data_IF_102408632145
#
_entry.id   IF_102408632145
#
_cell.length_a   1.000
_cell.length_b   1.000
_cell.length_c   1.000
_cell.angle_alpha   90.00
_cell.angle_beta   90.00
_cell.angle_gamma   90.00
#
_symmetry.space_group_name_H-M   'P 1'
#
loop_
_entity.id
_entity.type
_entity.pdbx_description
1 polymer ?
#
# COMPACT_ATOMS: atom_id res chain seq x y z
N UNK A 1 1.35 14.51 -7.44
CA UNK A 1 0.73 13.69 -6.53
C UNK A 1 -0.39 14.61 -6.20
N UNK A 2 -1.58 13.33 -6.02
CA UNK A 2 -3.18 14.24 -5.70
C UNK A 2 -3.64 13.32 -4.90
N UNK A 3 -3.88 13.81 -3.51
CA UNK A 3 -4.12 13.65 -2.22
C UNK A 3 -5.89 13.52 -2.41
N UNK A 4 -6.59 13.73 -3.54
CA UNK A 4 -8.13 13.19 -3.53
C UNK A 4 -8.32 11.76 -3.25
N UNK A 5 -10.15 11.38 -2.68
CA UNK A 5 -10.45 10.48 -2.22
C UNK A 5 -10.91 9.80 -3.17
N UNK A 6 -11.04 9.82 -4.30
CA UNK A 6 -11.99 9.19 -5.30
C UNK A 6 -10.49 8.11 -5.77
N UNK A 7 -11.36 6.93 -5.85
CA UNK A 7 -10.75 5.52 -6.42
C UNK A 7 -10.02 5.83 -8.23
N UNK A 8 -8.75 5.66 -8.51
CA UNK A 8 -8.68 5.81 -9.87
C UNK A 8 -8.53 4.39 -10.26
N UNK A 9 -8.99 4.62 -11.45
CA UNK A 9 -9.80 3.34 -12.19
C UNK A 9 -9.07 3.42 -14.19
N UNK A 10 -7.90 2.12 -13.73
CA UNK A 10 -7.45 2.22 -14.66
C UNK A 10 -7.38 0.44 -15.63
N UNK A 11 -7.87 0.97 -17.19
CA UNK A 11 -8.31 -0.14 -18.31
C UNK A 11 -7.24 -0.33 -19.00
N UNK A 12 -6.75 -1.85 -18.69
CA UNK A 12 -6.14 -2.65 -19.43
C UNK A 12 -6.33 -2.61 -20.77
N UNK A 13 -5.49 -2.79 -21.47
CA UNK A 13 -5.83 -2.62 -22.70
C UNK A 13 -6.53 -4.33 -23.73
N UNK A 14 -5.81 -5.41 -22.41
CA UNK A 14 -6.46 -6.84 -22.68
C UNK A 14 -7.83 -6.94 -22.31
N UNK A 15 -8.54 -5.87 -21.93
CA UNK A 15 -9.52 -5.99 -20.64
C UNK A 15 -9.14 -6.05 -19.46
N UNK A 16 -10.47 -5.73 -18.66
CA UNK A 16 -10.66 -5.57 -17.03
C UNK A 16 -10.65 -4.12 -16.83
N UNK A 17 -10.51 -3.85 -15.46
CA UNK A 17 -9.99 -2.95 -15.16
C UNK A 17 -8.96 -3.04 -13.13
N UNK A 18 -8.15 -2.21 -13.16
CA UNK A 18 -7.73 -2.63 -11.58
C UNK A 18 -8.07 -0.93 -11.16
N UNK A 19 -8.49 -0.93 -10.11
CA UNK A 19 -8.73 0.09 -9.43
C UNK A 19 -8.69 0.56 -8.32
N UNK A 20 -6.90 1.51 -8.22
CA UNK A 20 -6.51 1.98 -7.14
C UNK A 20 -7.08 2.67 -5.91
N UNK A 21 -7.58 1.95 -5.24
CA UNK A 21 -8.14 2.57 -3.72
C UNK A 21 -7.17 2.91 -3.16
N UNK A 22 -7.25 4.54 -2.79
CA UNK A 22 -6.17 5.36 -1.86
C UNK A 22 -6.60 4.96 -0.05
N UNK A 23 -5.83 4.42 0.27
CA UNK A 23 -6.14 4.21 1.62
C UNK A 23 -4.20 4.60 2.18
N UNK A 24 -4.74 5.28 3.77
CA UNK A 24 -3.86 5.89 4.62
C UNK A 24 -3.49 4.96 5.98
N UNK A 25 -1.97 4.67 5.63
CA UNK A 25 -1.26 3.51 6.45
C UNK A 25 -1.70 3.88 7.95
N UNK A 26 -2.06 2.50 8.55
CA UNK A 26 -2.55 2.20 10.12
C UNK A 26 -4.07 3.38 10.34
N UNK A 27 -4.11 3.63 9.45
CA UNK A 27 -5.72 4.16 9.60
C UNK A 27 -6.72 4.12 9.31
N UNK A 28 -8.18 3.78 9.98
CA UNK A 28 -9.62 2.96 9.79
C UNK A 28 -10.23 4.31 9.24
N UNK A 29 -10.51 3.52 7.77
CA UNK A 29 -11.52 4.57 7.28
C UNK A 29 -12.97 4.19 7.60
N UNK A 30 -13.56 5.34 7.40
CA UNK A 30 -15.22 5.92 7.96
C UNK A 30 -15.68 4.65 6.83
N UNK A 31 -17.06 3.63 7.05
CA UNK A 31 -17.89 3.15 6.36
C UNK A 31 -17.99 3.71 4.91
N UNK A 32 -18.73 4.87 4.82
CA UNK A 32 -18.62 6.08 3.58
C UNK A 32 -17.67 5.96 3.00
N UNK A 33 -16.28 6.14 3.13
CA UNK A 33 -15.27 5.70 2.54
C UNK A 33 -14.33 4.42 1.82
N UNK A 34 -14.99 3.23 2.10
CA UNK A 34 -15.16 2.02 1.71
C UNK A 34 -15.40 1.80 0.13
N UNK A 35 -14.53 1.14 -0.35
CA UNK A 35 -15.13 0.86 -1.91
C UNK A 35 -16.41 0.12 -1.68
N UNK A 36 -17.36 0.73 -2.65
CA UNK A 36 -19.00 0.12 -2.94
C UNK A 36 -19.19 -0.54 -4.21
N UNK A 37 -18.01 -0.47 -5.27
CA UNK A 37 -17.97 -1.18 -6.26
C UNK A 37 -17.88 -2.56 -6.16
N UNK A 38 -18.37 -3.48 -7.14
CA UNK A 38 -18.32 -5.04 -7.06
C UNK A 38 -16.86 -5.34 -8.08
N UNK A 39 -15.89 -6.01 -7.10
CA UNK A 39 -14.90 -6.20 -7.58
C UNK A 39 -14.40 -8.13 -7.55
N UNK A 40 -13.99 -8.30 -8.22
CA UNK A 40 -13.48 -9.88 -8.73
C UNK A 40 -12.12 -10.49 -7.83
N UNK A 41 -10.98 -9.28 -7.61
CA UNK A 41 -9.85 -10.34 -6.96
C UNK A 41 -9.02 -8.73 -6.27
N UNK A 42 -8.32 -9.22 -5.46
CA UNK A 42 -7.93 -8.19 -4.49
C UNK A 42 -6.35 -8.11 -4.64
N UNK A 43 -5.29 -7.18 -5.34
CA UNK A 43 -4.23 -7.02 -5.51
C UNK A 43 -3.43 -6.29 -4.13
N UNK A 44 -2.65 -6.71 -3.47
CA UNK A 44 -1.80 -6.58 -2.23
C UNK A 44 -0.46 -5.81 -2.69
N UNK A 45 -0.69 -4.79 -2.18
CA UNK A 45 0.94 -4.59 -2.47
C UNK A 45 2.05 -4.79 -1.53
N UNK A 46 2.75 -6.02 -1.66
CA UNK A 46 3.07 -6.29 -0.56
C UNK A 46 3.40 -8.03 -1.00
N UNK A 47 4.64 -8.68 -0.54
CA UNK A 47 4.65 -10.42 -0.28
C UNK A 47 3.50 -10.95 -0.20
N UNK A 48 3.29 -12.18 -0.79
CA UNK A 48 2.88 -13.67 0.23
C UNK A 48 2.77 -13.67 1.37
N UNK A 49 4.21 -13.18 1.96
CA UNK A 49 4.75 -13.32 3.85
C UNK A 49 3.47 -12.45 4.65
N UNK A 50 3.39 -11.22 3.80
CA UNK A 50 2.31 -10.45 4.59
C UNK A 50 1.13 -10.81 5.67
N UNK A 51 0.86 -11.73 5.16
CA UNK A 51 -0.38 -12.76 5.73
C UNK A 51 0.04 -13.04 7.27
N UNK A 52 0.97 -13.62 7.03
CA UNK A 52 1.79 -14.26 8.56
C UNK A 52 2.18 -13.05 9.71
N UNK A 53 2.91 -12.29 8.72
CA UNK A 53 2.83 -11.49 9.61
C UNK A 53 1.54 -10.38 10.03
N UNK A 54 0.25 -9.83 9.34
CA UNK A 54 -0.60 -9.63 10.31
C UNK A 54 -1.98 -10.78 10.86
N UNK A 55 -1.39 -12.01 11.03
CA UNK A 55 -2.03 -12.75 12.35
C UNK A 55 -1.12 -12.76 13.50
N UNK A 56 0.48 -12.51 13.39
CA UNK A 56 1.32 -12.42 13.86
C UNK A 56 0.93 -11.13 15.05
N UNK A 57 0.65 -9.91 14.18
CA UNK A 57 0.47 -8.27 14.76
C UNK A 57 -0.92 -8.20 15.50
N UNK A 58 -1.82 -9.20 14.92
CA UNK A 58 -3.23 -9.54 15.62
C UNK A 58 -3.39 -10.51 16.86
N UNK A 59 -2.47 -11.25 16.65
CA UNK A 59 -1.98 -11.92 18.19
C UNK A 59 -1.28 -11.15 19.29
N UNK A 60 -0.60 -10.23 18.73
CA UNK A 60 0.20 -9.51 19.54
C UNK A 60 -0.87 -8.29 20.30
N UNK A 61 -1.54 -7.79 19.43
CA UNK A 61 -2.28 -6.68 19.78
C UNK A 61 -3.56 -7.48 20.90
N UNK A 62 -4.00 -8.34 20.49
CA UNK A 62 -5.01 -9.51 21.38
C UNK A 62 -4.34 -9.63 22.74
N UNK A 63 -3.15 -9.77 22.92
CA UNK A 63 -1.93 -10.10 23.85
C UNK A 63 -1.74 -8.72 25.29
N UNK A 64 -1.78 -7.71 23.93
CA UNK A 64 -1.40 -5.91 24.74
C UNK A 64 -1.53 -5.13 23.73
N UNK A 65 -3.20 -4.44 23.54
CA UNK A 65 -3.29 -3.56 22.70
C UNK A 65 -2.66 -2.85 22.78
N UNK A 66 -2.24 -2.20 21.55
CA UNK A 66 -0.87 -0.89 21.51
C UNK A 66 0.60 -1.26 21.12
N UNK A 67 0.74 -2.95 21.68
CA UNK A 67 1.91 -2.98 21.33
C UNK A 67 2.38 -2.90 20.22
N UNK A 68 2.14 -3.26 18.60
CA UNK A 68 2.60 -2.51 18.22
C UNK A 68 3.09 -1.16 17.77
N UNK A 69 1.76 -0.19 17.78
CA UNK A 69 2.40 0.83 18.03
C UNK A 69 3.49 0.90 18.96
N UNK A 70 3.23 1.26 19.99
CA UNK A 70 4.45 1.53 20.61
C UNK A 70 5.70 1.05 20.30
N UNK A 71 5.68 -0.35 19.60
CA UNK A 71 7.09 -0.79 19.40
C UNK A 71 7.99 -0.40 18.14
N UNK A 72 6.82 0.28 17.02
CA UNK A 72 7.07 0.77 15.63
C UNK A 72 7.51 2.46 16.23
N UNK A 73 6.63 3.02 17.40
CA UNK A 73 7.03 4.14 17.62
C UNK A 73 8.87 4.49 18.19
N UNK A 74 9.08 3.22 18.73
CA UNK A 74 10.43 3.30 19.68
C UNK A 74 11.42 2.95 19.18
N UNK A 75 11.43 1.97 17.51
CA UNK A 75 12.01 1.85 16.56
C UNK A 75 12.63 3.08 15.79
N UNK A 76 11.66 3.91 15.76
CA UNK A 76 12.37 5.61 15.45
C UNK A 76 11.76 5.54 14.20
N UNK A 77 13.29 6.48 13.48
CA UNK A 77 13.18 7.03 11.52
C UNK A 77 11.99 7.52 11.24
N UNK A 78 11.21 7.30 10.35
CA UNK A 78 10.48 7.99 9.63
C UNK A 78 8.67 7.56 9.79
N UNK A 79 9.17 6.38 10.15
CA UNK A 79 7.79 5.01 10.24
C UNK A 79 7.62 5.63 11.86
N UNK A 80 8.26 6.14 13.19
CA UNK A 80 8.17 6.01 13.88
C UNK A 80 7.47 7.17 14.38
N UNK A 81 8.24 8.35 13.67
CA UNK A 81 7.75 9.62 13.77
C UNK A 81 6.43 9.82 12.80
N UNK A 82 5.90 9.15 11.55
CA UNK A 82 4.74 8.98 11.09
C UNK A 82 3.55 8.82 12.19
N UNK A 83 4.15 7.73 13.31
CA UNK A 83 2.76 6.88 13.81
C UNK A 83 2.87 8.04 14.95
N UNK A 84 4.08 8.63 15.41
CA UNK A 84 3.79 9.66 16.75
C UNK A 84 3.19 10.37 16.41
N UNK A 85 3.21 11.41 15.36
CA UNK A 85 2.34 12.74 14.48
C UNK A 85 1.10 12.33 14.42
N UNK A 86 0.65 10.94 13.93
CA UNK A 86 -0.81 10.04 13.65
C UNK A 86 -1.31 10.55 15.10
N UNK A 87 -1.02 9.77 16.48
CA UNK A 87 -1.45 9.74 17.98
C UNK A 87 -1.80 11.12 18.16
N UNK A 88 -1.72 12.52 17.21
CA UNK A 88 -1.96 13.45 17.76
C UNK A 88 -3.76 14.22 16.88
N UNK A 89 -3.42 12.75 15.82
CA UNK A 89 -5.00 13.54 15.35
C UNK A 89 -5.97 13.00 15.75
N UNK A 90 -7.01 14.02 15.73
CA UNK A 90 -8.16 13.65 16.46
C UNK A 90 -9.26 12.97 15.40
N UNK A 91 -10.53 12.67 16.28
CA UNK A 91 -11.61 12.46 15.05
C UNK A 91 -11.27 10.84 14.03
N UNK A 92 -10.35 9.91 14.36
CA UNK A 92 -9.74 9.38 13.62
C UNK A 92 -9.19 8.52 14.28
N UNK A 93 -10.01 6.66 13.36
CA UNK A 93 -8.48 6.08 14.43
C UNK A 93 -8.00 5.56 14.06
N UNK A 94 -6.30 5.69 14.40
CA UNK A 94 -5.00 5.93 13.82
C UNK A 94 -4.15 4.88 14.84
N UNK A 95 -3.07 4.74 13.77
CA UNK A 95 -2.09 3.71 14.55
C UNK A 95 -2.62 2.39 15.41
N UNK A 96 -3.10 1.88 14.27
CA UNK A 96 -3.73 0.55 14.09
C UNK A 96 -2.83 -0.43 13.54
N UNK A 97 -2.81 -1.74 13.87
CA UNK A 97 -2.07 -2.79 13.38
C UNK A 97 -2.95 -4.21 13.09
N UNK A 98 -3.01 -5.44 12.36
CA UNK A 98 -2.05 -5.02 11.17
C UNK A 98 -3.00 -3.66 10.59
N UNK A 99 -2.28 -3.29 9.62
CA UNK A 99 -2.90 -1.88 8.72
C UNK A 99 -4.58 -2.24 8.46
N UNK A 100 -5.23 -1.75 8.70
CA UNK A 100 -7.00 -2.25 8.95
C UNK A 100 -7.33 -2.12 7.50
N UNK A 101 -6.71 -1.33 6.60
CA UNK A 101 -7.83 -1.24 5.04
C UNK A 101 -7.26 -2.39 4.33
N UNK A 102 -6.39 -2.30 4.01
CA UNK A 102 -5.47 -3.98 3.22
C UNK A 102 -6.11 -5.12 3.69
N UNK A 103 -6.27 -5.39 5.16
CA UNK A 103 -6.26 -6.36 6.08
C UNK A 103 -7.83 -6.57 5.86
N UNK A 104 -8.40 -5.72 5.90
CA UNK A 104 -10.05 -6.02 6.27
C UNK A 104 -10.23 -6.40 5.03
N UNK A 105 -10.03 -5.90 3.70
CA UNK A 105 -10.17 -6.22 2.35
C UNK A 105 -9.59 -7.86 1.82
N UNK A 106 -8.64 -7.94 2.50
CA UNK A 106 -8.21 -9.55 2.26
C UNK A 106 -8.78 -10.51 2.65
N UNK A 107 -9.22 -10.22 4.18
CA UNK A 107 -10.79 -10.98 4.78
C UNK A 107 -11.89 -10.74 3.85
N UNK A 108 -12.15 -9.50 3.12
CA UNK A 108 -13.23 -9.78 3.19
C UNK A 108 -13.10 -10.51 1.06
N UNK A 109 -11.75 -10.37 0.67
CA UNK A 109 -11.40 -11.44 -0.66
C UNK A 109 -11.89 -13.12 0.55
N UNK A 110 -11.20 -13.26 1.21
CA UNK A 110 -11.07 -14.71 1.75
C UNK A 110 -12.68 -15.39 1.81
N UNK A 111 -13.44 -14.62 2.60
CA UNK A 111 -14.81 -14.36 2.79
C UNK A 111 -16.14 -14.93 2.17
N UNK A 112 -15.44 -13.71 0.44
CA UNK A 112 -16.28 -14.13 -1.09
C UNK A 112 -15.67 -15.11 -1.80
N UNK A 113 -14.87 -16.11 -1.61
CA UNK A 113 -13.91 -16.85 -2.43
C UNK A 113 -13.08 -16.63 -3.45
N UNK A 114 -12.59 -14.75 -3.25
CA UNK A 114 -12.28 -13.75 -4.49
C UNK A 114 -10.90 -14.13 -4.04
N UNK A 115 -9.97 -14.54 -5.26
CA UNK A 115 -8.64 -14.34 -5.60
C UNK A 115 -7.95 -13.07 -5.02
N UNK A 116 -6.35 -13.46 -4.12
CA UNK A 116 -5.95 -12.19 -3.63
C UNK A 116 -4.13 -12.86 -4.81
N UNK A 117 -3.59 -10.94 -4.72
CA UNK A 117 -2.31 -11.36 -5.61
C UNK A 117 -1.64 -10.71 -5.23
N UNK A 118 -0.67 -10.75 -4.86
CA UNK A 118 0.58 -10.33 -4.93
C UNK A 118 1.44 -9.30 -5.53
N UNK A 119 1.70 -8.11 -5.53
CA UNK A 119 2.61 -7.86 -6.34
C UNK A 119 3.87 -7.29 -5.86
N UNK A 120 4.52 -7.58 -4.87
CA UNK A 120 5.44 -7.77 -4.90
C UNK A 120 6.31 -9.34 -4.45
N UNK A 121 7.30 -9.59 -5.62
CA UNK A 121 7.97 -10.70 -5.67
C UNK A 121 8.35 -11.09 -4.14
N UNK A 122 8.33 -13.04 -4.38
CA UNK A 122 8.74 -13.46 -2.74
C UNK A 122 10.30 -13.10 -2.85
N UNK A 123 10.68 -13.22 -2.01
CA UNK A 123 12.39 -13.41 -1.30
C UNK A 123 12.72 -14.74 -2.38
N UNK A 124 12.53 -15.75 -2.65
CA UNK A 124 13.45 -16.32 -3.72
C UNK A 124 13.55 -16.15 -5.04
N UNK A 125 12.64 -14.52 -5.45
CA UNK A 125 12.93 -13.96 -6.61
C UNK A 125 14.30 -13.44 -6.46
N UNK A 126 15.53 -13.86 -7.33
CA UNK A 126 16.73 -13.73 -7.19
C UNK A 126 16.75 -12.43 -8.06
N UNK A 127 16.09 -11.91 -9.07
CA UNK A 127 15.99 -10.29 -9.27
C UNK A 127 15.58 -9.01 -8.06
N UNK A 128 14.49 -9.91 -7.92
CA UNK A 128 14.18 -9.03 -6.58
C UNK A 128 15.37 -8.84 -5.26
N UNK A 129 15.71 -9.97 -5.06
CA UNK A 129 16.87 -9.91 -3.89
C UNK A 129 17.88 -8.97 -4.56
N UNK A 130 18.19 -9.08 -5.63
CA UNK A 130 19.32 -8.17 -5.51
C UNK A 130 18.58 -6.41 -5.86
N UNK A 131 17.67 -6.75 -6.44
CA UNK A 131 17.37 -5.06 -6.15
C UNK A 131 16.83 -4.14 -5.49
N UNK A 132 16.65 -5.29 -4.07
CA UNK A 132 16.32 -4.89 -2.72
C UNK A 132 17.89 -4.62 -2.01
N UNK A 133 18.52 -5.39 -2.39
CA UNK A 133 20.23 -5.10 -2.23
C UNK A 133 20.65 -4.11 -2.52
N UNK A 134 20.10 -3.41 -4.45
CA UNK A 134 20.76 -2.03 -4.61
C UNK A 134 19.83 -0.97 -4.13
N UNK A 135 18.74 -1.26 -3.31
CA UNK A 135 18.00 -0.24 -2.86
C UNK A 135 18.65 0.26 -1.55
N UNK A 136 19.10 -1.09 -0.53
CA UNK A 136 19.69 -0.72 0.80
C UNK A 136 20.91 0.06 0.36
N UNK A 137 22.04 -0.79 -0.42
CA UNK A 137 23.09 -0.09 -0.64
C UNK A 137 22.81 1.74 -1.22
N UNK A 138 21.56 1.97 -1.72
CA UNK A 138 21.60 3.44 -2.35
C UNK A 138 21.19 4.35 -0.71
N UNK A 139 20.44 3.60 0.12
CA UNK A 139 19.88 4.45 1.05
C UNK A 139 21.24 4.33 2.11
N UNK A 140 21.66 3.72 1.96
CA UNK A 140 23.61 3.71 3.17
C UNK A 140 24.22 4.41 2.47
N UNK A 141 24.10 5.73 1.64
CA UNK A 141 25.29 6.50 1.38
C UNK A 141 25.56 7.24 1.80
N UNK A 142 26.57 7.84 2.14
CA UNK A 142 27.02 8.99 3.72
C UNK A 142 26.28 10.16 3.00
N UNK A 143 25.54 10.86 1.79
CA UNK A 143 25.01 11.38 1.98
C UNK A 143 23.69 11.58 2.28
N UNK A 144 23.11 10.23 2.24
CA UNK A 144 21.53 9.96 2.66
C UNK A 144 21.14 9.80 4.35
N UNK A 145 22.65 8.89 4.45
CA UNK A 145 22.75 9.09 5.84
C UNK A 145 22.82 10.96 6.84
N UNK A 146 23.65 11.45 6.56
CA UNK A 146 23.12 12.72 6.66
C UNK A 146 22.38 13.36 6.95
N UNK A 147 20.97 13.15 5.61
CA UNK A 147 19.43 13.46 5.72
C UNK A 147 18.88 12.82 7.13
N UNK A 148 19.14 11.93 7.57
CA UNK A 148 18.77 10.98 8.94
C UNK A 148 18.70 12.41 9.94
N UNK A 149 19.89 12.93 10.21
CA UNK A 149 19.96 13.80 11.31
C UNK A 149 19.22 15.19 11.07
N UNK A 150 18.53 15.61 9.76
CA UNK A 150 17.99 16.84 9.40
C UNK A 150 16.43 16.65 9.36
N UNK A 151 16.02 15.03 9.71
CA UNK A 151 14.87 14.32 9.22
C UNK A 151 13.67 15.03 9.60
N UNK A 152 13.24 15.90 11.20
CA UNK A 152 12.64 17.01 11.78
C UNK A 152 12.31 18.18 10.63
N UNK A 153 13.33 18.61 10.14
CA UNK A 153 13.61 19.85 9.36
C UNK A 153 13.28 19.51 7.93
N UNK A 154 12.95 18.48 7.31
CA UNK A 154 12.51 18.21 6.44
C UNK A 154 11.23 17.98 6.19
N UNK A 155 10.70 17.57 7.57
CA UNK A 155 9.46 16.64 7.63
C UNK A 155 8.62 18.21 7.70
N UNK A 156 8.97 19.16 8.45
CA UNK A 156 8.68 20.14 8.59
C UNK A 156 8.30 21.03 7.23
N UNK A 157 9.06 20.83 6.65
CA UNK A 157 9.19 21.42 4.81
C UNK A 157 8.05 20.96 4.00
N UNK A 158 8.34 19.46 4.06
CA UNK A 158 7.60 18.58 3.45
C UNK A 158 5.78 18.45 3.81
N UNK A 159 5.35 18.37 5.04
CA UNK A 159 4.28 18.52 5.33
C UNK A 159 3.83 19.98 4.80
N UNK A 160 4.42 21.32 4.87
CA UNK A 160 4.02 22.09 4.63
C UNK A 160 3.25 21.93 3.14
N UNK A 161 4.11 21.50 2.12
CA UNK A 161 4.42 21.28 1.08
C UNK A 161 2.99 20.56 0.74
N UNK A 162 2.60 19.02 1.67
CA UNK A 162 1.92 18.28 1.51
C UNK A 162 0.08 18.46 1.47
N UNK A 163 -0.25 19.72 2.81
CA UNK A 163 -0.75 19.78 3.03
C UNK A 163 -1.85 20.93 1.47
N UNK A 164 -0.93 21.60 0.53
CA UNK A 164 -1.31 22.02 -0.21
C UNK A 164 -2.16 21.29 -1.35
N UNK A 165 -1.79 19.75 -0.97
CA UNK A 165 -2.40 18.87 -2.03
C UNK A 165 -3.53 17.64 -1.65
N UNK A 166 -3.35 18.16 -0.43
CA UNK A 166 -4.61 17.52 0.54
C UNK A 166 -5.97 18.01 -0.42
N UNK A 167 -7.11 17.33 -0.87
CA UNK A 167 -8.47 17.65 -0.52
C UNK A 167 -9.19 17.52 0.00
N UNK A 168 -10.65 18.20 0.30
CA UNK A 168 -11.35 18.52 1.44
C UNK A 168 -11.77 17.05 1.32
N UNK A 169 -11.97 16.18 2.62
CA UNK A 169 -12.75 14.59 2.71
C UNK A 169 -13.75 15.05 2.53
N UNK A 170 -14.80 13.57 2.22
CA UNK A 170 -15.79 13.40 2.16
C UNK A 170 -17.29 13.57 2.76
N UNK A 171 -18.44 14.55 2.55
CA UNK A 171 -19.08 14.99 3.88
C UNK A 171 -19.36 13.89 4.37
N UNK A 172 -19.31 13.99 5.89
CA UNK A 172 -19.13 13.47 6.88
C UNK A 172 -17.99 12.73 7.46
N UNK A 173 -17.00 12.60 6.59
CA UNK A 173 -15.69 12.17 7.16
C UNK A 173 -15.50 12.83 8.20
N UNK A 174 -14.43 12.55 8.82
CA UNK A 174 -13.77 13.36 9.99
C UNK A 174 -12.48 14.50 9.32
N UNK A 175 -12.29 15.53 10.30
CA UNK A 175 -11.88 16.28 9.36
C UNK A 175 -10.36 16.15 9.66
N UNK A 176 -9.99 15.15 10.68
CA UNK A 176 -8.92 14.87 11.19
C UNK A 176 -7.96 13.91 9.87
N UNK A 177 -8.88 12.99 8.86
CA UNK A 177 -8.08 12.37 7.85
C UNK A 177 -7.74 13.13 6.57
N UNK A 178 -7.96 14.70 6.58
CA UNK A 178 -7.23 15.23 6.14
C UNK A 178 -5.54 16.09 6.99
N UNK A 179 -5.65 15.72 7.82
CA UNK A 179 -4.18 15.61 8.79
C UNK A 179 -3.57 14.60 8.35
N UNK A 180 -4.24 13.77 8.42
CA UNK A 180 -3.43 12.26 8.17
C UNK A 180 -3.11 11.98 7.42
N UNK A 181 -3.54 12.55 6.08
CA UNK A 181 -3.65 12.13 4.60
C UNK A 181 -1.99 13.01 4.41
N UNK A 182 -2.29 14.28 4.81
CA UNK A 182 -0.87 14.93 4.68
C UNK A 182 0.19 14.39 5.19
N UNK A 183 0.19 14.41 6.64
CA UNK A 183 1.06 13.04 7.54
C UNK A 183 1.69 11.77 6.39
N UNK A 184 0.77 11.28 6.04
CA UNK A 184 0.67 9.71 5.31
C UNK A 184 1.57 10.03 4.23
N UNK A 185 1.27 11.08 3.17
CA UNK A 185 1.78 11.75 1.68
C UNK A 185 3.13 12.50 2.16
N UNK A 186 3.51 12.80 3.21
CA UNK A 186 4.68 13.83 3.58
C UNK A 186 5.77 12.02 4.18
N UNK A 187 5.17 11.47 4.80
CA UNK A 187 6.42 9.80 5.13
C UNK A 187 6.29 9.77 3.83
N UNK A 188 5.71 9.03 2.93
CA UNK A 188 5.71 8.45 1.67
C UNK A 188 6.59 9.27 1.04
N UNK A 189 6.89 10.35 0.27
CA UNK A 189 7.70 11.46 0.05
C UNK A 189 8.88 11.17 0.16
N UNK A 190 8.78 11.09 1.85
CA UNK A 190 10.25 11.39 2.40
C UNK A 190 10.90 10.12 2.07
N UNK A 191 10.28 8.69 2.37
CA UNK A 191 10.39 7.48 2.25
C UNK A 191 11.16 7.09 0.39
N UNK A 192 10.48 7.94 -0.57
CA UNK A 192 11.06 7.84 -1.50
C UNK A 192 12.26 8.39 -1.50
N UNK A 193 12.34 10.03 -1.54
CA UNK A 193 13.61 10.53 -1.54
C UNK A 193 14.54 10.05 -0.63
N UNK A 194 14.25 9.06 0.19
CA UNK A 194 15.34 7.97 0.02
C UNK A 194 16.01 7.16 -0.23
N UNK A 195 15.11 6.68 -0.95
CA UNK A 195 15.48 5.90 -2.16
C UNK A 195 16.47 6.44 -3.16
N UNK A 196 16.81 5.84 -4.39
CA UNK A 196 17.16 6.72 -6.35
C UNK A 196 15.73 6.70 -6.52
N UNK A 197 15.45 7.81 -7.81
CA UNK A 197 14.48 8.10 -8.06
C UNK A 197 14.24 6.80 -9.46
N UNK A 198 15.11 6.04 -9.92
CA UNK A 198 15.23 4.95 -10.76
C UNK A 198 14.98 3.78 -9.92
N UNK A 199 15.50 3.72 -8.96
CA UNK A 199 14.99 2.49 -8.32
C UNK A 199 13.51 2.43 -8.19
N UNK A 200 13.07 3.45 -7.70
CA UNK A 200 11.51 4.08 -7.07
C UNK A 200 10.47 3.46 -8.52
N UNK A 201 11.06 3.81 -9.91
CA UNK A 201 10.68 3.52 -10.81
C UNK A 201 10.82 2.40 -11.80
N UNK A 202 11.71 1.73 -11.00
CA UNK A 202 11.59 -0.03 -11.35
C UNK A 202 10.66 -0.49 -10.57
N UNK A 203 10.73 -0.22 -9.30
CA UNK A 203 9.64 -0.96 -8.34
C UNK A 203 8.45 -0.68 -8.78
N UNK A 204 8.17 0.48 -8.96
CA UNK A 204 6.78 0.80 -9.98
C UNK A 204 6.27 0.28 -11.05
N UNK A 205 6.96 -0.05 -11.69
CA UNK A 205 6.90 -0.94 -13.18
C UNK A 205 6.64 -2.50 -12.62
N UNK A 206 7.63 -2.95 -11.94
CA UNK A 206 7.46 -3.97 -11.46
C UNK A 206 6.28 -4.32 -11.10
N UNK A 207 5.61 -3.77 -9.85
CA UNK A 207 4.78 -4.14 -9.25
C UNK A 207 3.66 -3.94 -10.26
N UNK A 208 3.33 -2.91 -11.25
CA UNK A 208 2.25 -2.71 -12.28
C UNK A 208 2.20 -3.85 -12.79
N UNK A 209 3.39 -4.59 -13.92
CA UNK A 209 3.77 -5.69 -14.26
C UNK A 209 2.81 -6.65 -13.39
N UNK A 210 3.13 -6.79 -12.11
CA UNK A 210 2.53 -8.36 -11.42
C UNK A 210 1.20 -8.18 -11.43
N UNK A 211 0.89 -6.93 -11.34
CA UNK A 211 -0.73 -6.47 -11.04
C UNK A 211 -1.71 -6.58 -12.23
N UNK A 212 -0.47 -6.73 -13.45
CA UNK A 212 -1.51 -6.89 -14.61
C UNK A 212 -1.62 -8.22 -14.89
N UNK A 213 -0.61 -9.16 -14.32
CA UNK A 213 -0.69 -10.78 -13.84
C UNK A 213 -1.84 -11.22 -13.64
N UNK A 214 -1.81 -10.79 -12.09
CA UNK A 214 -3.07 -11.25 -11.58
C UNK A 214 -4.16 -10.85 -11.97
N UNK A 215 -4.55 -9.47 -13.14
CA UNK A 215 -5.73 -8.90 -13.83
C UNK A 215 -5.71 -10.24 -14.77
N UNK A 216 -4.74 -10.46 -15.17
CA UNK A 216 -4.61 -11.92 -16.59
C UNK A 216 -5.46 -12.96 -16.37
N UNK A 217 -4.80 -13.09 -15.09
CA UNK A 217 -5.70 -14.84 -14.67
C UNK A 217 -7.08 -14.18 -13.81
N UNK A 218 -7.61 -12.96 -13.51
CA UNK A 218 -9.05 -12.84 -13.30
C UNK A 218 -9.93 -12.81 -14.65
N UNK A 219 -9.22 -12.10 -15.79
CA UNK A 219 -10.07 -12.29 -16.87
C UNK A 219 -10.15 -13.90 -17.41
N UNK A 220 -9.56 -14.87 -17.03
CA UNK A 220 -9.41 -16.45 -17.09
C UNK A 220 -10.93 -16.30 -16.81
N UNK A 221 -11.40 -15.73 -15.66
CA UNK A 221 -12.58 -16.64 -14.97
C UNK A 221 -14.19 -15.50 -15.16
N UNK A 222 -13.59 -14.12 -15.57
CA UNK A 222 -14.46 -13.10 -15.27
C UNK A 222 -14.92 -12.44 -16.99
N UNK A 223 -13.78 -12.85 -18.18
CA UNK A 223 -13.23 -11.89 -19.11
C UNK A 223 -13.06 -10.59 -19.19
N UNK A 224 -13.42 -9.50 -19.78
CA UNK A 224 -13.04 -8.43 -19.82
C UNK A 224 -13.85 -7.68 -18.99
N UNK A 225 -14.70 -7.98 -18.41
CA UNK A 225 -14.96 -7.38 -17.09
C UNK A 225 -14.89 -7.56 -16.26
N UNK A 226 -13.84 -8.13 -15.77
CA UNK A 226 -13.10 -8.66 -14.79
C UNK A 226 -12.28 -7.40 -14.03
N UNK A 227 -13.06 -7.21 -12.46
CA UNK A 227 -12.09 -5.83 -11.64
C UNK A 227 -11.30 -6.67 -10.41
N UNK A 228 -9.81 -5.43 -10.55
CA UNK A 228 -9.14 -6.09 -9.41
C UNK A 228 -8.98 -5.11 -8.61
N UNK A 229 -9.70 -4.94 -7.34
CA UNK A 229 -9.24 -3.74 -5.79
C UNK A 229 -7.96 -3.63 -5.49
N UNK A 230 -7.34 -2.87 -5.52
CA UNK A 230 -5.82 -2.47 -4.90
C UNK A 230 -5.57 -1.83 -4.17
N UNK A 231 -5.90 -1.59 -2.82
CA UNK A 231 -5.91 -1.13 -1.63
C UNK A 231 -4.18 -0.60 -1.79
N UNK A 232 -4.02 1.01 -1.82
CA UNK A 232 -2.71 1.49 -2.23
C UNK A 232 -2.41 2.70 -1.73
N UNK A 233 -1.49 3.06 -0.58
CA UNK A 233 -1.18 4.69 -0.69
C UNK A 233 -1.55 5.68 -1.17
N UNK A 234 -2.58 6.53 -1.01
CA UNK A 234 -3.28 7.67 -1.29
C UNK A 234 -1.92 8.33 -2.39
N UNK A 235 -1.07 8.02 -1.59
CA UNK A 235 0.21 9.47 -1.92
C UNK A 235 1.15 8.56 -3.39
N UNK A 236 1.27 7.66 -3.23
CA UNK A 236 1.06 6.01 -4.49
C UNK A 236 0.51 5.79 -5.44
N UNK A 237 -0.88 6.27 -5.46
CA UNK A 237 -1.48 6.12 -6.35
C UNK A 237 -0.89 6.57 -7.68
N UNK A 238 -0.85 8.13 -7.86
CA UNK A 238 -0.18 8.70 -8.86
C UNK A 238 0.93 7.94 -9.93
N UNK A 239 2.36 7.37 -9.27
CA UNK A 239 2.96 6.71 -9.51
C UNK A 239 3.15 5.15 -9.77
N UNK A 240 1.66 4.44 -9.75
CA UNK A 240 1.14 2.97 -10.01
C UNK A 240 0.45 3.71 -11.15
N UNK A 241 -0.24 4.38 -11.32
CA UNK A 241 -0.80 4.85 -12.64
C UNK A 241 -0.29 4.75 -13.65
N UNK A 242 1.07 5.83 -13.60
CA UNK A 242 2.01 5.92 -14.59
C UNK A 242 2.27 4.72 -14.89
N UNK A 243 2.77 3.79 -13.88
CA UNK A 243 3.40 2.54 -14.30
C UNK A 243 2.57 1.61 -14.98
N UNK A 244 1.48 2.16 -14.82
CA UNK A 244 0.28 0.91 -15.40
C UNK A 244 0.58 1.35 -17.04
N UNK A 245 0.40 3.05 -16.81
CA UNK A 245 0.26 2.88 -18.09
C UNK A 245 0.72 3.18 -18.97
N UNK A 246 2.27 2.71 -18.63
CA UNK A 246 3.48 2.39 -19.37
C UNK A 246 3.34 0.97 -20.14
N UNK A 247 2.40 0.84 -19.54
CA UNK A 247 1.77 -0.85 -20.19
C UNK A 247 3.29 -1.88 -19.88
N UNK A 248 3.81 -2.25 -18.79
CA UNK A 248 4.39 -2.94 -19.16
C UNK A 248 4.34 -4.57 -18.97
N UNK A 249 5.80 -5.47 -19.31
CA UNK A 249 4.91 -6.78 -19.69
C UNK A 249 4.32 -7.72 -18.68
N UNK A 250 3.28 -8.15 -18.69
CA UNK A 250 2.37 -8.88 -17.80
C UNK A 250 3.74 -10.18 -17.08
N UNK A 251 4.07 -9.57 -15.60
CA UNK A 251 4.40 -10.84 -14.89
C UNK A 251 3.67 -11.81 -14.49
N UNK A 252 3.94 -13.12 -13.38
CA UNK A 252 3.25 -13.83 -13.39
C UNK A 252 3.20 -13.24 -11.55
N UNK A 253 2.11 -13.09 -10.66
CA UNK A 253 1.59 -12.94 -9.68
C UNK A 253 1.56 -13.68 -8.50
N UNK A 254 1.94 -13.96 -7.26
CA UNK A 254 1.77 -14.79 -6.17
C UNK A 254 0.91 -15.00 -6.03
N UNK A 255 -0.61 -15.74 -5.78
CA UNK A 255 -1.66 -15.83 -5.49
C UNK A 255 -2.07 -16.78 -4.52
N UNK A 256 -3.01 -16.26 -3.69
CA UNK A 256 -3.81 -17.31 -2.75
C UNK A 256 -5.38 -17.71 -3.74
N UNK A 257 -5.34 -18.79 -4.10
CA UNK A 257 -6.67 -18.77 -4.44
C UNK A 257 -6.88 -20.44 -3.30
N UNK A 258 -8.31 -19.75 -2.98
CA UNK A 258 -8.76 -21.16 -2.22
C UNK A 258 -9.71 -22.55 -2.78
N UNK A 259 -9.09 -22.32 -3.98
CA UNK A 259 -9.61 -23.43 -5.02
C UNK A 259 -8.59 -24.95 -5.54
N UNK A 260 -7.90 -24.93 -4.30
CA UNK A 260 -6.81 -26.20 -4.89
C UNK A 260 -6.36 -27.15 -3.47
N UNK A 261 -7.20 -27.56 -3.10
CA UNK A 261 -6.54 -28.85 -1.88
C UNK A 261 -7.84 -29.62 -1.95
N UNK A 262 -7.92 -30.14 -2.92
CA UNK A 262 -8.37 -31.34 -3.21
C UNK A 262 -7.73 -32.13 -3.88
N UNK A 263 -6.61 -32.54 -3.37
CA UNK A 263 -5.88 -33.72 -4.14
C UNK A 263 -6.14 -35.22 -3.41
N UNK A 264 -6.93 -35.40 -4.29
CA UNK A 264 -7.45 -37.21 -4.06
C UNK A 264 -6.19 -37.75 -3.28
N UNK A 265 -6.76 -38.43 -2.22
CA UNK A 265 -6.24 -39.57 -1.60
C UNK A 265 -6.73 -40.55 -2.12
#
# INVERSE_FOLDING_TARGET
MNLDWEDVHWKDPDGGTIVLHGVLPTVVFPNDMRPRLQWHGLGIIGSSEEEEVWVEEEKAESNDAGINLDSAILNGGLDGLYLEMLTWVDDVQVGRFPDPEPRRLHKAALNHDRSVFFAEPDMDDEDWAEFLGKEAQAMTRPFKLLRIVFTSRRWRKSIKQMRKHVVDQPPRAPDGLQVASALAATWWKLNRDNSDEELNLQKDVRFAARLRGGLAKLRQEHGDTAVMLVPIQQAWRDSMHRALDALPDVEESSSLSLTSDVEEE
#
